data_IF_043601933641
#
_entry.id   IF_043601933641
#
_cell.length_a   1.000
_cell.length_b   1.000
_cell.length_c   1.000
_cell.angle_alpha   90.00
_cell.angle_beta   90.00
_cell.angle_gamma   90.00
#
_symmetry.space_group_name_H-M   'P 1'
#
loop_
_entity.id
_entity.type
_entity.pdbx_description
1 polymer ?
#
# COMPACT_ATOMS: atom_id res chain seq x y z
N UNK A 1 19.34 -8.71 27.34
CA UNK A 1 20.75 -7.39 27.19
C UNK A 1 20.11 -6.91 25.97
N UNK A 2 19.67 -5.45 26.33
CA UNK A 2 19.52 -4.33 25.08
C UNK A 2 20.80 -3.51 24.85
N UNK A 3 21.33 -3.95 23.68
CA UNK A 3 22.65 -3.13 23.41
C UNK A 3 21.63 -1.69 22.58
N UNK A 4 22.66 -1.01 23.40
CA UNK A 4 22.79 0.69 23.35
C UNK A 4 22.29 1.10 22.03
N UNK A 5 22.76 0.63 20.79
CA UNK A 5 23.00 1.08 19.31
C UNK A 5 22.09 0.67 18.73
N UNK A 6 21.11 -0.64 19.28
CA UNK A 6 19.89 -0.84 18.75
C UNK A 6 18.56 -0.38 19.11
N UNK A 7 18.80 0.68 19.71
CA UNK A 7 17.66 1.34 20.28
C UNK A 7 17.68 2.73 19.35
N UNK A 8 19.27 3.29 19.46
CA UNK A 8 19.56 4.53 17.97
C UNK A 8 19.23 4.10 16.59
N UNK A 9 19.75 2.74 16.35
CA UNK A 9 19.54 2.62 15.07
C UNK A 9 17.81 2.13 14.36
N UNK A 10 16.96 1.75 15.87
CA UNK A 10 15.87 2.04 15.69
C UNK A 10 15.00 2.63 15.12
N UNK A 11 15.68 4.51 16.06
CA UNK A 11 14.92 5.65 16.22
C UNK A 11 15.45 5.89 14.86
N UNK A 12 16.31 6.36 13.97
CA UNK A 12 16.72 6.69 13.09
C UNK A 12 16.24 5.98 11.86
N UNK A 13 15.61 4.77 11.84
CA UNK A 13 14.45 3.52 11.06
C UNK A 13 13.29 4.41 11.02
N UNK A 14 13.21 4.59 12.23
CA UNK A 14 11.64 5.11 12.56
C UNK A 14 11.46 6.59 11.30
N UNK A 15 12.37 7.39 12.12
CA UNK A 15 12.33 9.24 11.30
C UNK A 15 12.38 8.90 9.86
N UNK A 16 13.15 7.96 9.35
CA UNK A 16 13.43 7.91 8.01
C UNK A 16 12.34 7.14 7.09
N UNK A 17 11.44 6.53 7.77
CA UNK A 17 10.49 5.36 7.58
C UNK A 17 9.26 6.99 7.40
N UNK A 18 9.59 7.82 8.60
CA UNK A 18 8.16 8.67 8.26
C UNK A 18 8.44 9.53 6.98
N UNK A 19 9.92 9.88 7.00
CA UNK A 19 10.12 10.62 6.02
C UNK A 19 9.66 10.30 4.58
N UNK A 20 9.94 8.55 4.07
CA UNK A 20 9.14 7.95 2.99
C UNK A 20 7.52 7.90 3.18
N UNK A 21 7.20 8.10 3.96
CA UNK A 21 5.55 8.07 4.09
C UNK A 21 5.45 9.84 3.77
N UNK A 22 5.72 10.22 4.28
CA UNK A 22 5.42 11.80 3.46
C UNK A 22 6.02 12.08 2.02
N UNK A 23 6.72 11.58 1.29
CA UNK A 23 7.28 11.50 0.61
C UNK A 23 6.62 10.93 -0.80
N UNK A 24 6.05 9.97 -0.24
CA UNK A 24 5.06 8.64 -1.28
C UNK A 24 3.52 9.85 -0.93
N UNK A 25 3.34 10.49 -0.28
CA UNK A 25 2.07 11.18 -0.34
C UNK A 25 2.23 12.20 -1.27
N UNK A 26 3.40 12.73 -1.56
CA UNK A 26 3.64 13.90 -2.45
C UNK A 26 4.03 13.51 -3.73
N UNK A 27 3.97 11.84 -4.34
CA UNK A 27 4.30 11.78 -5.13
C UNK A 27 5.96 11.47 -5.74
N UNK A 28 6.66 11.59 -4.81
CA UNK A 28 8.17 11.30 -4.71
C UNK A 28 8.44 9.75 -4.83
N UNK A 29 8.25 9.00 -4.99
CA UNK A 29 7.67 7.54 -4.70
C UNK A 29 9.07 6.94 -5.21
N UNK A 30 9.91 7.54 -5.80
CA UNK A 30 11.25 7.22 -5.83
C UNK A 30 11.99 7.01 -4.56
N UNK A 31 12.24 8.37 -3.90
CA UNK A 31 12.75 8.68 -2.84
C UNK A 31 11.85 7.92 -1.40
N UNK A 32 10.89 8.16 -2.01
CA UNK A 32 10.19 7.12 -0.77
C UNK A 32 10.67 5.94 -0.97
N UNK A 33 10.83 4.89 -1.95
CA UNK A 33 11.64 3.90 -2.23
C UNK A 33 12.77 3.27 -1.17
N UNK A 34 13.42 4.76 -1.65
CA UNK A 34 14.72 4.88 -1.26
C UNK A 34 15.08 5.07 0.12
N UNK A 35 14.12 5.31 1.32
CA UNK A 35 13.68 5.71 2.15
C UNK A 35 13.46 4.66 2.99
N UNK A 36 12.31 3.92 2.24
CA UNK A 36 11.72 2.53 3.04
C UNK A 36 13.24 1.36 2.84
N UNK A 37 13.49 1.72 2.20
CA UNK A 37 15.09 0.68 1.93
C UNK A 37 16.23 0.93 2.80
N UNK A 38 16.21 1.94 2.76
CA UNK A 38 17.41 2.69 4.41
C UNK A 38 16.96 2.29 5.09
N UNK A 39 16.02 2.31 6.18
CA UNK A 39 15.09 2.22 7.12
C UNK A 39 15.11 0.83 7.34
N UNK A 40 15.45 -0.32 6.30
CA UNK A 40 14.99 -1.51 6.52
C UNK A 40 16.72 -1.79 6.57
N UNK A 41 17.77 -1.26 5.93
CA UNK A 41 18.98 -1.76 6.40
C UNK A 41 19.84 -1.18 8.07
N UNK A 42 18.58 -0.14 8.41
CA UNK A 42 19.28 0.26 9.90
C UNK A 42 18.40 -0.71 10.68
N UNK A 43 17.03 -0.92 10.67
CA UNK A 43 16.46 -1.99 11.45
C UNK A 43 15.71 -3.00 10.65
N UNK A 44 16.26 -4.24 9.94
CA UNK A 44 15.44 -4.80 9.84
C UNK A 44 14.18 -5.58 10.08
N UNK A 45 14.23 -5.33 12.08
CA UNK A 45 13.15 -5.70 12.18
C UNK A 45 11.75 -4.40 12.43
N UNK A 46 11.77 -3.61 11.65
CA UNK A 46 10.83 -2.54 11.34
C UNK A 46 10.15 -2.91 10.34
N UNK A 47 10.95 -3.66 9.56
CA UNK A 47 9.90 -4.33 8.63
C UNK A 47 9.02 -5.50 8.66
N UNK A 48 9.30 -6.04 9.65
CA UNK A 48 8.39 -7.39 9.31
C UNK A 48 7.42 -7.49 10.69
N UNK A 49 7.14 -6.16 11.17
CA UNK A 49 6.24 -5.81 12.66
C UNK A 49 4.90 -5.90 11.93
N UNK A 50 3.93 -6.34 12.87
CA UNK A 50 2.64 -5.49 12.55
C UNK A 50 2.23 -4.13 12.31
N UNK A 51 3.14 -3.55 13.02
CA UNK A 51 3.03 -2.02 13.16
C UNK A 51 3.41 -1.22 11.19
N UNK A 52 4.48 -2.65 10.83
CA UNK A 52 5.17 -1.86 9.36
C UNK A 52 4.00 -2.20 8.21
N UNK A 53 3.37 -3.32 8.62
CA UNK A 53 2.26 -3.68 7.65
C UNK A 53 1.51 -2.21 7.29
N UNK A 54 0.99 -1.30 8.05
CA UNK A 54 0.53 0.41 7.45
C UNK A 54 1.64 0.86 6.92
N UNK A 55 2.97 1.01 7.05
CA UNK A 55 4.13 1.31 6.66
C UNK A 55 3.91 1.38 5.01
N UNK A 56 3.85 -0.46 4.99
CA UNK A 56 3.92 -0.99 3.53
C UNK A 56 2.61 -0.49 2.73
N UNK A 57 1.20 -0.46 3.29
CA UNK A 57 0.10 -0.44 2.69
C UNK A 57 0.29 1.12 1.99
N UNK A 58 0.71 2.42 2.65
CA UNK A 58 0.48 3.37 2.46
C UNK A 58 1.77 3.85 1.30
N UNK A 59 3.01 3.15 1.18
CA UNK A 59 3.74 2.98 -0.21
C UNK A 59 3.02 2.45 -1.47
N UNK A 60 2.31 1.10 -0.86
CA UNK A 60 1.55 1.25 -1.80
C UNK A 60 0.60 1.14 -2.64
N UNK A 61 -0.26 1.99 -1.66
CA UNK A 61 -1.25 2.57 -1.73
C UNK A 61 -1.11 4.26 -2.92
N UNK A 62 -0.23 4.87 -2.34
CA UNK A 62 0.42 6.02 -2.65
C UNK A 62 1.19 6.12 -3.88
N UNK A 63 2.33 4.74 -4.07
CA UNK A 63 2.60 4.61 -5.58
C UNK A 63 1.68 4.17 -6.49
N UNK A 64 0.74 3.50 -5.99
CA UNK A 64 0.13 2.99 -7.07
C UNK A 64 -0.68 4.57 -7.91
N UNK A 65 -1.30 4.76 -6.65
CA UNK A 65 -2.22 6.58 -7.35
C UNK A 65 -0.99 7.43 -7.67
N UNK A 66 0.40 7.35 -7.72
CA UNK A 66 0.99 8.13 -8.20
C UNK A 66 1.60 7.35 -9.77
N UNK A 67 1.09 6.20 -9.94
CA UNK A 67 1.52 6.12 -11.52
C UNK A 67 3.08 4.74 -11.38
N UNK A 68 2.99 4.33 -10.10
CA UNK A 68 4.19 3.51 -9.87
C UNK A 68 4.11 2.47 -9.25
N UNK A 69 2.42 2.06 -9.21
CA UNK A 69 2.03 0.41 -9.78
C UNK A 69 2.84 -0.47 -8.95
N UNK A 70 4.08 -0.87 -10.66
CA UNK A 70 4.43 -1.71 -10.65
C UNK A 70 5.77 -2.19 -9.76
N UNK A 71 6.45 -0.63 -9.46
CA UNK A 71 7.42 -0.18 -8.38
C UNK A 71 7.17 -0.66 -7.16
N UNK A 72 5.94 -0.36 -6.89
CA UNK A 72 5.28 -0.91 -5.61
C UNK A 72 4.92 -1.86 -5.24
N UNK A 73 4.61 -2.64 -5.67
CA UNK A 73 4.02 -4.27 -5.82
C UNK A 73 4.88 -5.17 -4.90
N UNK A 74 6.41 -5.13 -4.86
CA UNK A 74 6.73 -5.81 -3.29
C UNK A 74 6.17 -5.37 -2.03
N UNK A 75 6.01 -3.63 -1.58
CA UNK A 75 5.41 -3.12 -0.35
C UNK A 75 3.64 -3.55 0.07
N UNK A 76 3.26 -3.84 -1.58
CA UNK A 76 2.02 -4.40 -1.24
C UNK A 76 1.85 -5.68 -1.04
N UNK A 77 2.47 -6.70 -1.16
CA UNK A 77 2.32 -8.00 -1.15
C UNK A 77 3.09 -8.39 0.49
N UNK A 78 4.04 -7.70 1.10
CA UNK A 78 4.52 -7.11 2.43
C UNK A 78 3.13 -6.69 3.40
N UNK A 79 3.04 -5.80 3.15
CA UNK A 79 1.07 -5.56 4.06
C UNK A 79 0.21 -6.56 4.03
N UNK A 80 -0.08 -7.30 3.27
CA UNK A 80 -0.82 -8.35 2.94
C UNK A 80 0.02 -10.01 3.61
N UNK A 81 0.83 -9.85 3.72
CA UNK A 81 1.71 -11.21 4.24
C UNK A 81 1.61 -10.85 5.72
N UNK A 82 1.61 -9.29 5.75
CA UNK A 82 1.84 -9.27 7.63
C UNK A 82 0.84 -9.21 8.28
N UNK A 83 -0.48 -8.50 7.89
CA UNK A 83 -1.61 -8.49 8.11
C UNK A 83 -3.11 -9.49 7.23
N UNK A 84 -2.66 -10.58 6.91
CA UNK A 84 -3.93 -11.19 6.11
C UNK A 84 -4.92 -10.80 5.94
N UNK A 85 -5.58 -10.51 7.66
CA UNK A 85 -7.09 -10.27 8.10
C UNK A 85 -7.49 -8.48 8.28
N UNK A 86 -6.45 -7.96 7.16
CA UNK A 86 -6.82 -6.16 7.42
C UNK A 86 -6.85 -6.34 5.75
N UNK A 87 -8.19 -6.15 5.47
CA UNK A 87 -9.00 -5.63 4.12
C UNK A 87 -8.35 -4.68 3.51
N UNK A 88 -7.94 -3.59 4.59
CA UNK A 88 -7.28 -2.05 3.47
C UNK A 88 -6.10 -2.69 2.70
N UNK A 89 -5.19 -3.31 3.34
CA UNK A 89 -4.05 -4.27 3.00
C UNK A 89 -4.25 -4.78 1.95
N UNK A 90 -5.36 -5.25 1.43
CA UNK A 90 -5.71 -5.83 -0.36
C UNK A 90 -6.74 -5.01 -1.24
N UNK A 91 -7.41 -4.12 -0.10
CA UNK A 91 -7.89 -3.22 -1.23
C UNK A 91 -6.56 -2.13 -2.25
N UNK A 92 -5.48 -1.84 -1.42
CA UNK A 92 -4.46 -1.18 -1.81
C UNK A 92 -3.54 -1.94 -3.03
N UNK A 93 -3.18 -3.41 -2.38
CA UNK A 93 -3.16 -4.08 -3.72
C UNK A 93 -3.53 -4.21 -4.57
N UNK A 94 -5.00 -4.49 -4.56
CA UNK A 94 -6.13 -4.64 -5.33
C UNK A 94 -6.07 -3.49 -6.53
N UNK A 95 -6.13 -2.08 -6.31
CA UNK A 95 -5.53 -0.95 -7.09
C UNK A 95 -4.48 -1.07 -7.55
N UNK A 96 -3.16 -1.90 -7.15
CA UNK A 96 -1.78 -1.72 -7.76
C UNK A 96 -1.84 -2.67 -8.86
N UNK A 97 -2.45 -3.77 -8.65
CA UNK A 97 -2.88 -5.07 -9.66
C UNK A 97 -3.69 -4.61 -10.49
N UNK A 98 -5.17 -3.99 -10.11
CA UNK A 98 -5.80 -3.50 -11.70
C UNK A 98 -4.48 -2.69 -12.80
N UNK A 99 -4.28 -1.80 -11.74
CA UNK A 99 -3.21 -0.73 -12.34
C UNK A 99 -2.13 -1.64 -13.20
N UNK A 100 -1.67 -2.94 -12.62
CA UNK A 100 -0.44 -3.46 -13.70
C UNK A 100 -1.10 -4.46 -14.45
N UNK A 101 -2.51 -4.70 -14.63
CA UNK A 101 -2.92 -5.62 -15.60
C UNK A 101 -3.78 -6.62 -14.70
N UNK A 102 -3.24 -7.28 -13.81
CA UNK A 102 -3.98 -8.06 -12.70
C UNK A 102 -5.34 -8.37 -12.37
N UNK A 103 -5.79 -7.95 -13.71
CA UNK A 103 -7.60 -8.11 -13.30
C UNK A 103 -8.04 -9.36 -12.33
N UNK A 104 -7.98 -9.85 -12.49
CA UNK A 104 -8.30 -11.14 -11.48
C UNK A 104 -7.68 -11.25 -10.67
N UNK A 105 -6.70 -10.87 -10.22
CA UNK A 105 -5.71 -10.54 -9.12
C UNK A 105 -6.45 -9.68 -7.95
N UNK A 106 -7.10 -8.65 -8.81
CA UNK A 106 -7.49 -6.99 -8.17
C UNK A 106 -9.39 -7.53 -7.55
N UNK A 107 -9.99 -8.12 -8.54
CA UNK A 107 -11.36 -8.78 -8.33
C UNK A 107 -10.69 -9.19 -6.95
N UNK A 108 -10.20 -10.19 -6.70
CA UNK A 108 -10.10 -10.98 -5.46
C UNK A 108 -9.78 -10.36 -4.39
N UNK A 109 -8.80 -9.36 -4.14
CA UNK A 109 -8.48 -8.33 -3.89
C UNK A 109 -9.38 -7.37 -2.84
N UNK A 110 -10.58 -6.90 -4.05
CA UNK A 110 -11.56 -5.76 -3.86
C UNK A 110 -12.50 -6.81 -3.00
N UNK A 111 -12.55 -7.74 -3.49
CA UNK A 111 -13.45 -8.46 -3.02
C UNK A 111 -13.83 -8.86 -1.32
N UNK A 112 -12.44 -9.32 -1.26
CA UNK A 112 -12.08 -9.39 0.10
C UNK A 112 -11.85 -7.89 1.31
N UNK A 113 -11.71 -6.86 0.69
CA UNK A 113 -11.94 -5.66 1.53
C UNK A 113 -13.31 -5.38 1.67
N UNK A 114 -13.86 -5.37 0.42
CA UNK A 114 -15.53 -5.47 0.48
C UNK A 114 -16.23 -6.12 1.64
N UNK A 115 -15.80 -7.76 1.61
CA UNK A 115 -16.44 -8.54 3.17
C UNK A 115 -15.71 -7.99 4.24
N UNK A 116 -14.90 -7.21 4.46
CA UNK A 116 -13.98 -6.95 5.95
C UNK A 116 -14.55 -5.23 6.29
N UNK A 117 -14.91 -4.46 5.03
CA UNK A 117 -15.36 -3.30 5.88
C UNK A 117 -16.73 -3.10 6.41
N UNK A 118 -16.72 -2.38 6.85
CA UNK A 118 -18.03 -2.02 7.79
C UNK A 118 -18.94 -0.78 7.21
N UNK A 119 -18.02 0.14 6.01
CA UNK A 119 -18.39 1.42 5.74
C UNK A 119 -18.69 0.97 3.95
N UNK A 120 -20.19 1.53 4.39
CA UNK A 120 -21.46 1.15 2.86
C UNK A 120 -20.87 1.82 1.93
N UNK A 121 -20.00 3.43 1.58
CA UNK A 121 -19.98 3.76 0.85
C UNK A 121 -18.87 3.40 0.02
N UNK A 122 -17.31 3.48 1.24
CA UNK A 122 -16.68 2.07 0.31
C UNK A 122 -16.71 1.05 0.38
N UNK A 123 -17.98 -0.27 0.50
CA UNK A 123 -18.32 -1.06 -0.30
C UNK A 123 -19.01 -0.97 -1.52
N UNK A 124 -19.99 0.26 -1.44
CA UNK A 124 -20.65 0.61 -2.70
C UNK A 124 -19.49 1.28 -3.94
N UNK A 125 -18.46 1.56 -3.46
CA UNK A 125 -17.34 1.66 -4.59
C UNK A 125 -16.47 0.71 -5.02
N UNK A 126 -16.06 0.24 -4.36
CA UNK A 126 -15.03 -1.43 -4.22
C UNK A 126 -16.06 -2.04 -5.47
N UNK A 127 -17.61 -2.04 -4.65
CA UNK A 127 -18.15 -2.89 -5.88
C UNK A 127 -18.45 -2.45 -7.38
N UNK A 128 -18.47 -1.45 -7.38
CA UNK A 128 -18.30 -1.05 -8.75
C UNK A 128 -17.31 -1.01 -9.34
N UNK A 129 -16.09 -1.02 -9.19
CA UNK A 129 -14.37 -1.18 -9.52
C UNK A 129 -14.75 -2.27 -10.14
N UNK A 130 -15.36 -3.96 -8.84
CA UNK A 130 -15.33 -5.11 -9.47
C UNK A 130 -16.21 -5.43 -10.54
N UNK A 131 -17.24 -4.79 -10.57
CA UNK A 131 -18.06 -4.64 -11.93
C UNK A 131 -17.76 -4.46 -12.77
N UNK A 132 -16.88 -3.12 -13.18
CA UNK A 132 -16.03 -3.19 -14.29
C UNK A 132 -14.90 -3.94 -14.68
N UNK A 133 -14.10 -4.10 -13.36
CA UNK A 133 -12.96 -4.93 -13.77
C UNK A 133 -13.60 -6.74 -14.30
N UNK A 134 -14.50 -7.08 -13.85
CA UNK A 134 -15.55 -7.67 -14.36
C UNK A 134 -15.98 -8.14 -15.79
N UNK A 135 -16.40 -7.08 -15.99
CA UNK A 135 -16.47 -6.42 -17.81
C UNK A 135 -14.72 -6.26 -19.01
N UNK A 136 -13.68 -6.29 -18.05
CA UNK A 136 -12.75 -6.59 -18.34
C UNK A 136 -12.38 -4.95 -18.85
N UNK A 137 -12.88 -4.04 -17.87
CA UNK A 137 -12.52 -2.58 -18.18
C UNK A 137 -11.70 -2.29 -16.82
N UNK A 138 -11.00 -1.08 -16.83
CA UNK A 138 -10.36 -1.45 -15.67
C UNK A 138 -10.72 0.23 -15.49
N UNK A 139 -10.96 0.84 -14.41
CA UNK A 139 -11.98 1.76 -13.44
C UNK A 139 -11.11 2.83 -13.49
N UNK A 140 -9.85 2.77 -13.36
CA UNK A 140 -8.66 3.43 -13.02
C UNK A 140 -8.05 4.69 -13.93
N UNK A 141 -9.07 5.56 -14.29
CA UNK A 141 -8.78 6.52 -15.06
C UNK A 141 -7.88 7.53 -14.31
N UNK A 142 -7.23 8.23 -15.48
CA UNK A 142 -6.06 9.36 -14.57
C UNK A 142 -7.27 10.30 -13.62
N UNK A 143 -8.36 10.94 -14.17
CA UNK A 143 -9.61 11.66 -12.91
C UNK A 143 -9.62 10.71 -11.82
N UNK A 144 -9.81 9.42 -12.01
CA UNK A 144 -10.12 8.52 -10.50
C UNK A 144 -8.84 8.45 -9.77
N UNK A 145 -7.95 8.02 -10.14
CA UNK A 145 -6.69 8.40 -9.36
C UNK A 145 -6.56 9.71 -8.70
N UNK A 146 -6.23 10.97 -9.47
CA UNK A 146 -6.50 11.89 -9.04
C UNK A 146 -7.76 11.98 -8.00
N UNK A 147 -8.96 11.99 -8.46
CA UNK A 147 -10.19 11.89 -6.85
C UNK A 147 -9.51 11.29 -5.79
N UNK A 148 -9.00 9.90 -6.17
CA UNK A 148 -8.49 8.74 -4.59
C UNK A 148 -7.38 9.47 -4.18
N UNK A 149 -6.50 10.68 -4.71
CA UNK A 149 -5.43 11.22 -4.16
C UNK A 149 -6.38 12.63 -3.35
N UNK A 150 -7.20 12.75 -3.02
CA UNK A 150 -7.86 13.92 -2.42
C UNK A 150 -8.80 13.42 -1.30
N UNK A 151 -8.76 12.30 -0.99
CA UNK A 151 -9.81 11.47 -0.28
C UNK A 151 -8.47 11.63 0.95
#
# INVERSE_FOLDING_TARGET
>A
MCEPWRAVDRVAALAVLTEGENLARQGTITDAMAAYSNAQALDSTLTVSVWSAWLWNNLCWWGSLWGHAADVMTACDRAVALIPDDGGNRDSRGLARALTGDLDGAIVDFEAFVAWTPDDEDRAQRQGWIDTLRAGENPFTPEVLEALRKQ
#
